data_IF_468494218070
#
_entry.id   IF_468494218070
#
_cell.length_a   1.000
_cell.length_b   1.000
_cell.length_c   1.000
_cell.angle_alpha   90.00
_cell.angle_beta   90.00
_cell.angle_gamma   90.00
#
_symmetry.space_group_name_H-M   'P 1'
#
loop_
_entity.id
_entity.type
_entity.pdbx_description
1 polymer ?
#
# COMPACT_ATOMS: atom_id res chain seq x y z
N UNK A 1 6.28 -22.19 -0.06
CA UNK A 1 5.74 -21.23 0.75
C UNK A 1 3.84 -21.60 0.61
N UNK A 2 3.53 -21.79 1.57
CA UNK A 2 1.49 -21.71 1.11
C UNK A 2 1.18 -20.26 1.58
N UNK A 3 0.23 -19.94 0.29
CA UNK A 3 -0.30 -18.20 0.25
C UNK A 3 -2.01 -18.55 -0.62
N UNK A 4 -2.93 -17.78 0.22
CA UNK A 4 -4.41 -18.28 -0.41
C UNK A 4 -3.93 -18.31 -2.32
N UNK A 5 -4.84 -18.89 -2.53
CA UNK A 5 -4.78 -19.57 -4.11
C UNK A 5 -6.23 -18.60 -4.62
N UNK A 6 -6.00 -17.17 -5.31
CA UNK A 6 -6.72 -15.90 -5.28
C UNK A 6 -6.18 -15.19 -6.26
N UNK A 7 -7.22 -14.23 -6.61
CA UNK A 7 -7.08 -13.39 -7.91
C UNK A 7 -5.74 -12.69 -7.46
N UNK A 8 -5.97 -12.10 -6.50
CA UNK A 8 -4.68 -11.77 -5.86
C UNK A 8 -3.45 -11.73 -5.93
N UNK A 9 -3.32 -13.66 -5.87
CA UNK A 9 -2.17 -14.55 -5.83
C UNK A 9 -1.22 -14.64 -7.24
N UNK A 10 -2.92 -14.70 -8.22
CA UNK A 10 -2.54 -14.33 -9.79
C UNK A 10 -2.18 -12.42 -10.26
N UNK A 11 -2.46 -11.63 -9.91
CA UNK A 11 -1.69 -10.28 -10.15
C UNK A 11 -0.66 -10.26 -8.87
N UNK A 12 -0.24 -10.67 -7.92
CA UNK A 12 1.28 -10.53 -7.29
C UNK A 12 2.45 -11.68 -8.15
N UNK A 13 1.64 -12.49 -8.67
CA UNK A 13 2.80 -13.76 -9.26
C UNK A 13 3.38 -12.72 -10.84
N UNK A 14 2.39 -12.27 -11.34
CA UNK A 14 2.62 -11.95 -12.61
C UNK A 14 3.15 -10.48 -12.43
N UNK A 15 3.05 -9.77 -11.44
CA UNK A 15 3.60 -8.53 -11.66
C UNK A 15 5.30 -8.63 -11.00
N UNK A 16 5.95 -8.12 -12.22
CA UNK A 16 7.76 -8.10 -11.76
C UNK A 16 7.73 -7.77 -10.89
N UNK A 17 7.34 -6.69 -10.55
CA UNK A 17 7.84 -5.49 -9.57
C UNK A 17 7.51 -5.51 -8.06
N UNK A 18 6.23 -6.59 -8.07
CA UNK A 18 6.15 -7.23 -6.84
C UNK A 18 6.68 -7.94 -6.40
N UNK A 19 7.50 -8.92 -7.24
CA UNK A 19 8.37 -9.88 -7.35
C UNK A 19 9.45 -9.55 -6.76
N UNK A 20 10.19 -8.93 -7.84
CA UNK A 20 12.23 -8.19 -7.41
C UNK A 20 11.59 -7.38 -5.49
N UNK A 21 10.17 -6.95 -5.83
CA UNK A 21 10.47 -6.11 -4.47
C UNK A 21 10.23 -7.83 -3.20
N UNK A 22 9.32 -8.43 -3.21
CA UNK A 22 9.39 -9.63 -2.39
C UNK A 22 11.44 -10.33 -1.86
N UNK A 23 11.44 -10.76 -3.56
CA UNK A 23 13.04 -11.22 -3.18
C UNK A 23 14.34 -10.22 -2.55
N UNK A 24 14.06 -8.60 -2.56
CA UNK A 24 14.91 -8.05 -1.75
C UNK A 24 14.49 -8.11 -0.29
N UNK A 25 13.17 -7.96 -0.39
CA UNK A 25 12.55 -8.35 1.43
C UNK A 25 13.17 -9.60 2.22
N UNK A 26 13.59 -10.94 1.31
CA UNK A 26 13.55 -11.96 1.80
C UNK A 26 15.30 -11.45 1.76
N UNK A 27 16.11 -11.27 0.92
CA UNK A 27 17.55 -11.20 1.17
C UNK A 27 17.71 -10.22 2.13
N UNK A 28 17.13 -9.08 3.05
CA UNK A 28 17.15 -8.70 3.92
C UNK A 28 15.75 -9.13 5.34
N UNK A 29 15.71 -10.71 4.95
CA UNK A 29 14.71 -10.83 6.28
C UNK A 29 15.30 -10.63 7.60
N UNK A 30 16.84 -11.21 7.98
CA UNK A 30 17.44 -11.27 8.67
C UNK A 30 17.85 -10.00 9.58
N UNK A 31 18.13 -8.87 8.77
CA UNK A 31 18.84 -7.92 9.06
C UNK A 31 17.26 -7.06 9.56
N UNK A 32 16.14 -6.80 8.99
CA UNK A 32 14.98 -6.09 9.04
C UNK A 32 13.97 -6.97 9.91
N UNK A 33 14.49 -7.73 10.80
CA UNK A 33 13.27 -8.57 11.48
C UNK A 33 12.14 -9.19 10.86
N UNK A 34 11.81 -9.13 9.63
CA UNK A 34 11.22 -9.88 8.92
C UNK A 34 10.73 -11.21 9.04
N UNK A 35 9.26 -11.59 8.80
CA UNK A 35 9.00 -12.83 9.47
C UNK A 35 8.28 -13.40 8.14
N UNK A 36 8.55 -14.91 7.36
CA UNK A 36 7.67 -15.03 5.73
C UNK A 36 6.45 -14.49 5.87
N UNK A 37 5.83 -14.65 7.02
CA UNK A 37 4.50 -14.18 6.89
C UNK A 37 4.04 -12.68 6.64
N UNK A 38 5.28 -11.85 7.36
CA UNK A 38 5.68 -10.50 7.34
C UNK A 38 5.45 -9.84 5.46
N UNK A 39 6.06 -10.77 5.05
CA UNK A 39 6.53 -10.48 3.76
C UNK A 39 5.22 -10.52 2.64
N UNK A 40 5.24 -11.99 2.74
CA UNK A 40 3.80 -12.33 2.30
C UNK A 40 2.76 -11.31 2.54
N UNK A 41 2.27 -11.18 3.44
CA UNK A 41 1.29 -10.00 3.36
C UNK A 41 2.11 -8.20 3.04
N UNK A 42 2.84 -8.17 2.75
CA UNK A 42 3.66 -6.74 1.94
C UNK A 42 3.22 -7.25 0.26
N UNK A 43 3.19 -8.87 0.16
CA UNK A 43 3.26 -8.92 -1.24
C UNK A 43 1.79 -8.74 -1.53
N UNK A 44 0.95 -9.24 -0.65
CA UNK A 44 -0.47 -9.82 -0.71
C UNK A 44 -1.12 -7.81 -0.47
N UNK A 45 -0.50 -6.74 -0.02
CA UNK A 45 -1.17 -5.36 -0.34
C UNK A 45 -0.81 -4.82 -1.79
N UNK A 46 0.20 -5.18 -2.24
CA UNK A 46 0.37 -4.65 -3.34
C UNK A 46 -0.55 -5.35 -4.51
N UNK A 47 -0.48 -6.68 -4.66
CA UNK A 47 -1.40 -7.67 -5.28
C UNK A 47 -2.95 -7.07 -5.16
N UNK A 48 -3.47 -6.92 -3.99
CA UNK A 48 -4.70 -6.54 -3.79
C UNK A 48 -4.88 -5.71 -4.47
N UNK A 49 -4.12 -4.37 -4.87
CA UNK A 49 -4.07 -2.71 -4.73
C UNK A 49 -4.40 -2.82 -6.21
N UNK A 50 -3.30 -4.17 -7.04
CA UNK A 50 -3.04 -4.22 -8.95
C UNK A 50 -5.00 -4.97 -8.96
N UNK A 51 -5.38 -6.10 -8.39
CA UNK A 51 -6.12 -6.39 -8.44
C UNK A 51 -7.57 -5.55 -7.63
N UNK A 52 -7.62 -5.61 -7.21
CA UNK A 52 -8.72 -3.55 -7.31
C UNK A 52 -9.12 -2.62 -8.13
N UNK A 53 -7.46 -2.25 -8.55
CA UNK A 53 -7.53 -1.36 -9.32
C UNK A 53 -8.30 -2.23 -11.20
N UNK A 54 -8.17 -3.39 -11.46
CA UNK A 54 -8.36 -4.14 -12.26
C UNK A 54 -10.20 -4.15 -12.35
N UNK A 55 -10.27 -4.27 -11.50
CA UNK A 55 -11.75 -4.78 -10.96
C UNK A 55 -12.44 -3.35 -10.84
N UNK A 56 -12.21 -2.16 -11.11
CA UNK A 56 -12.36 -0.76 -11.14
C UNK A 56 -12.40 -0.51 -12.76
N UNK A 57 -11.83 -1.71 -13.51
CA UNK A 57 -12.04 -0.70 -15.00
C UNK A 57 -10.61 0.01 -15.41
N UNK A 58 -9.36 -0.11 -14.90
CA UNK A 58 -8.60 0.91 -14.72
C UNK A 58 -7.90 0.36 -15.77
N UNK A 59 -7.11 1.02 -16.49
CA UNK A 59 -5.84 0.75 -17.58
C UNK A 59 -4.48 0.51 -17.07
N UNK A 60 -4.61 0.30 -15.69
CA UNK A 60 -3.57 0.21 -15.06
C UNK A 60 -3.37 -1.49 -15.07
N UNK A 61 -2.26 -2.44 -15.05
CA UNK A 61 -2.09 -4.15 -15.00
C UNK A 61 -1.01 -3.79 -13.91
N UNK A 62 -0.02 -2.93 -13.16
CA UNK A 62 1.26 -3.40 -12.81
C UNK A 62 1.36 -2.31 -11.48
N UNK A 63 2.07 -2.15 -10.65
CA UNK A 63 2.62 -1.52 -9.66
C UNK A 63 3.06 -0.58 -10.15
N UNK A 64 4.05 -0.74 -11.38
CA UNK A 64 5.13 -0.32 -12.45
C UNK A 64 4.20 1.11 -12.88
N UNK A 65 2.70 0.76 -13.31
CA UNK A 65 2.45 1.98 -14.05
C UNK A 65 1.98 2.53 -13.06
N UNK A 66 1.16 1.93 -11.46
CA UNK A 66 0.06 3.11 -10.57
C UNK A 66 1.76 3.91 -10.28
N UNK A 67 2.56 3.46 -9.23
CA UNK A 67 3.43 4.36 -9.39
C UNK A 67 4.16 5.68 -10.60
N UNK A 68 3.60 5.52 -11.48
CA UNK A 68 3.99 7.25 -12.36
C UNK A 68 3.56 8.24 -12.01
N UNK A 69 4.28 9.41 -11.49
CA UNK A 69 3.97 10.77 -11.27
C UNK A 69 2.33 11.32 -12.17
N UNK A 70 2.50 10.79 -13.46
CA UNK A 70 0.70 11.06 -14.34
C UNK A 70 -0.23 10.37 -13.46
N UNK A 71 -0.10 8.96 -12.77
CA UNK A 71 -1.46 8.60 -12.50
C UNK A 71 -1.21 8.47 -10.58
N UNK A 72 -0.40 9.85 -10.05
CA UNK A 72 -0.87 9.79 -8.58
C UNK A 72 -2.12 10.16 -7.95
N UNK A 73 -3.32 11.07 -8.77
CA UNK A 73 -4.41 11.19 -8.07
C UNK A 73 -4.81 10.17 -8.42
N UNK A 74 -4.98 8.96 -9.32
CA UNK A 74 -6.04 7.73 -9.48
C UNK A 74 -5.13 6.92 -8.35
N UNK A 75 -3.79 6.88 -7.76
CA UNK A 75 -3.55 5.69 -7.15
C UNK A 75 -4.06 6.20 -5.83
N UNK A 76 -4.20 7.70 -5.37
CA UNK A 76 -4.65 8.03 -3.92
C UNK A 76 -6.19 8.01 -3.78
N UNK A 77 -7.04 7.80 -5.51
CA UNK A 77 -8.47 7.35 -5.03
C UNK A 77 -8.32 6.12 -4.77
N UNK A 78 -7.59 5.09 -5.93
CA UNK A 78 -7.76 3.52 -5.74
C UNK A 78 -7.37 3.42 -4.54
N UNK A 79 -6.38 3.68 -3.56
CA UNK A 79 -6.12 3.19 -2.28
C UNK A 79 -7.03 3.69 -1.03
N UNK A 80 -7.77 4.76 -1.59
CA UNK A 80 -8.83 5.71 -0.55
C UNK A 80 -10.09 4.35 -0.53
N UNK A 81 -10.65 3.80 -2.08
CA UNK A 81 -11.57 3.19 -1.90
C UNK A 81 -11.33 1.98 -1.51
N UNK A 82 -10.13 1.22 -1.57
CA UNK A 82 -9.75 0.16 -1.38
C UNK A 82 -10.10 -0.36 0.09
N UNK A 83 -9.29 1.27 0.93
CA UNK A 83 -9.09 1.35 2.49
C UNK A 83 -11.10 1.27 3.13
N UNK A 84 -11.34 1.30 2.19
CA UNK A 84 -13.13 1.87 2.76
C UNK A 84 -13.19 3.01 2.93
N UNK A 85 -12.47 3.92 2.69
CA UNK A 85 -13.38 5.68 3.00
C UNK A 85 -14.49 6.01 2.49
N UNK A 86 -15.14 6.59 3.70
CA UNK A 86 -16.02 7.56 3.71
C UNK A 86 -15.86 8.83 3.30
N UNK A 87 -16.32 9.82 2.68
CA UNK A 87 -15.73 10.66 2.31
C UNK A 87 -16.38 11.92 3.05
N UNK A 88 -17.97 11.68 3.52
CA UNK A 88 -19.02 12.25 4.78
C UNK A 88 -18.18 11.87 6.40
N UNK A 89 -18.18 10.87 6.53
CA UNK A 89 -17.19 10.95 7.88
C UNK A 89 -15.65 11.36 7.64
N UNK A 90 -15.13 11.50 6.83
CA UNK A 90 -13.69 11.00 6.53
C UNK A 90 -12.72 10.25 7.18
N UNK A 91 -13.00 8.92 6.94
CA UNK A 91 -12.42 7.82 7.98
C UNK A 91 -12.50 6.40 7.27
N UNK A 92 -11.18 6.13 7.49
CA UNK A 92 -11.49 4.55 6.94
C UNK A 92 -12.32 3.36 7.37
N UNK A 93 -12.53 2.02 6.68
CA UNK A 93 -13.15 0.83 7.28
C UNK A 93 -11.95 0.61 7.54
N UNK A 94 -10.86 -0.03 7.08
CA UNK A 94 -9.33 -0.38 7.49
C UNK A 94 -8.35 0.62 7.60
N UNK A 95 -7.96 1.38 8.62
CA UNK A 95 -7.51 2.56 8.78
C UNK A 95 -5.66 1.65 8.55
N UNK A 96 -5.09 1.15 9.15
CA UNK A 96 -3.95 0.25 8.80
C UNK A 96 -3.15 0.39 7.55
N UNK A 97 -4.68 -0.36 6.40
CA UNK A 97 -4.43 -0.69 5.47
C UNK A 97 -3.50 0.30 4.59
N UNK A 98 -3.81 1.70 4.21
CA UNK A 98 -3.27 2.49 2.96
C UNK A 98 -1.76 2.78 3.47
N UNK A 99 -1.56 3.11 5.03
CA UNK A 99 -0.50 3.59 5.64
C UNK A 99 0.55 2.31 4.57
N UNK A 100 -0.03 0.70 5.27
CA UNK A 100 0.73 -0.17 4.79
C UNK A 100 1.34 -0.35 3.22
N UNK A 101 0.02 -0.13 2.78
CA UNK A 101 0.14 0.27 1.17
C UNK A 101 1.47 1.04 0.78
N UNK A 102 1.12 2.79 1.70
CA UNK A 102 2.00 3.68 1.10
C UNK A 102 3.52 3.10 1.67
N UNK A 103 3.83 2.27 2.13
CA UNK A 103 5.58 2.20 2.50
C UNK A 103 5.77 0.76 1.69
N UNK A 104 4.94 0.29 1.12
CA UNK A 104 5.02 -0.91 -0.09
C UNK A 104 5.49 0.18 -1.00
N UNK A 105 4.74 1.06 -2.17
CA UNK A 105 4.99 1.50 -2.57
C UNK A 105 5.89 2.52 -2.67
N UNK A 106 6.29 3.42 -1.63
CA UNK A 106 7.32 3.82 -1.43
C UNK A 106 8.85 2.74 -1.84
N UNK A 107 8.91 1.59 -1.29
CA UNK A 107 10.03 0.59 -1.57
C UNK A 107 10.03 0.59 -3.09
N UNK A 108 8.70 -0.02 -3.51
CA UNK A 108 9.11 -0.11 -4.99
C UNK A 108 9.56 0.93 -5.81
N UNK A 109 9.05 1.96 -5.56
CA UNK A 109 9.85 3.42 -6.30
C UNK A 109 11.30 3.42 -5.81
N UNK A 110 11.95 3.31 -5.20
CA UNK A 110 13.03 3.03 -4.63
C UNK A 110 13.69 1.89 -5.74
N UNK A 111 13.28 1.00 -5.70
CA UNK A 111 13.56 -0.71 -6.83
C UNK A 111 13.59 -0.20 -8.08
N UNK A 112 12.42 0.49 -8.52
CA UNK A 112 12.74 1.29 -10.11
C UNK A 112 13.72 2.25 -10.12
N UNK A 113 13.75 2.89 -9.02
CA UNK A 113 15.21 4.22 -9.49
C UNK A 113 16.34 3.14 -9.58
N UNK A 114 16.73 2.38 -8.19
CA UNK A 114 17.94 1.37 -8.80
C UNK A 114 18.08 0.90 -9.70
N UNK A 115 16.95 0.04 -10.45
CA UNK A 115 16.80 0.02 -11.56
C UNK A 115 17.09 -0.11 -12.94
N UNK A 116 16.62 1.52 -12.61
CA UNK A 116 16.75 2.63 -14.14
C UNK A 116 18.26 2.91 -14.15
N UNK A 117 18.94 3.32 -12.53
CA UNK A 117 19.98 3.53 -12.80
C UNK A 117 21.20 2.51 -12.91
N UNK A 118 21.10 1.01 -13.03
CA UNK A 118 21.47 0.20 -13.11
C UNK A 118 21.59 0.11 -15.06
N UNK A 119 20.30 0.61 -14.94
CA UNK A 119 20.31 0.29 -17.05
C UNK A 119 20.76 0.96 -17.43
N UNK A 120 21.02 2.59 -16.80
CA UNK A 120 20.93 3.66 -17.72
C UNK A 120 19.69 4.35 -18.40
N UNK A 121 18.60 3.60 -17.83
CA UNK A 121 16.90 4.80 -18.35
C UNK A 121 16.81 5.56 -17.63
N UNK A 122 16.61 6.81 -18.06
CA UNK A 122 16.88 8.22 -17.36
C UNK A 122 15.38 8.40 -17.50
N UNK A 123 14.41 7.77 -18.08
CA UNK A 123 12.89 8.11 -18.11
C UNK A 123 12.70 6.94 -16.52
N UNK A 124 12.67 6.28 -16.53
CA UNK A 124 12.77 5.43 -15.16
C UNK A 124 12.99 5.43 -13.60
N UNK A 125 14.42 6.40 -13.88
CA UNK A 125 14.98 7.00 -12.95
C UNK A 125 14.35 8.76 -12.39
N UNK A 126 13.98 9.14 -13.56
CA UNK A 126 13.17 10.19 -13.21
C UNK A 126 11.35 10.27 -13.05
N UNK A 127 10.96 9.70 -13.55
CA UNK A 127 9.50 8.54 -12.80
C UNK A 127 9.75 8.48 -11.64
N UNK A 128 10.68 7.72 -11.05
CA UNK A 128 10.85 7.20 -9.67
C UNK A 128 10.88 8.28 -8.60
N UNK A 129 12.05 9.07 -8.82
CA UNK A 129 12.36 10.44 -8.26
C UNK A 129 10.86 11.35 -8.27
N UNK A 130 10.62 11.49 -9.03
CA UNK A 130 9.01 12.43 -9.01
C UNK A 130 7.98 11.75 -8.48
N UNK A 131 7.70 10.09 -8.59
CA UNK A 131 6.82 10.24 -7.78
C UNK A 131 7.02 9.84 -6.19
N UNK A 132 8.25 9.74 -6.19
CA UNK A 132 9.32 9.47 -4.66
C UNK A 132 8.57 10.82 -3.95
N UNK A 133 8.82 12.64 -4.65
CA UNK A 133 8.52 13.36 -4.55
C UNK A 133 7.18 13.77 -4.27
N UNK A 134 6.25 13.18 -4.78
CA UNK A 134 5.03 13.81 -4.83
C UNK A 134 4.15 12.87 -3.69
N UNK A 135 4.65 11.84 -3.15
CA UNK A 135 4.96 10.69 -2.05
C UNK A 135 5.16 11.78 -0.69
N UNK A 136 6.24 12.32 -0.97
CA UNK A 136 7.05 12.83 0.27
C UNK A 136 5.70 14.01 0.46
N UNK A 137 5.33 14.78 0.03
CA UNK A 137 4.45 16.00 -0.29
C UNK A 137 3.44 15.94 0.18
N UNK A 138 2.46 14.61 0.05
CA UNK A 138 1.13 14.68 -0.38
C UNK A 138 0.58 13.34 0.13
N UNK A 139 1.20 12.36 0.58
CA UNK A 139 0.95 11.09 0.94
C UNK A 139 0.32 11.01 2.45
N UNK A 140 1.19 11.99 3.34
CA UNK A 140 1.03 12.29 4.72
C UNK A 140 -0.46 12.51 4.73
N UNK A 141 -0.19 14.09 4.28
CA UNK A 141 -1.68 15.06 4.77
C UNK A 141 -3.04 14.17 4.03
N UNK A 142 -2.64 13.61 2.56
CA UNK A 142 -3.86 13.16 1.83
C UNK A 142 -4.60 12.16 2.48
N UNK A 143 -3.66 11.03 3.38
CA UNK A 143 -3.92 9.70 3.25
C UNK A 143 -3.56 9.20 4.50
N UNK A 144 -2.12 9.51 4.86
CA UNK A 144 -1.98 8.51 6.61
C UNK A 144 -2.17 9.34 7.57
N UNK A 145 -2.78 10.97 7.77
CA UNK A 145 -3.05 11.67 8.41
C UNK A 145 -4.73 11.35 8.78
N UNK A 146 -5.52 10.55 8.06
CA UNK A 146 -6.96 10.41 8.37
C UNK A 146 -6.81 9.27 8.71
N UNK A 147 -6.02 8.25 8.50
CA UNK A 147 -5.78 6.84 8.64
C UNK A 147 -5.30 7.18 10.76
N UNK A 148 -4.64 7.23 10.80
CA UNK A 148 -4.39 7.79 12.01
C UNK A 148 -5.48 8.85 12.97
N UNK A 149 -6.37 9.78 12.51
CA UNK A 149 -7.31 10.08 13.24
C UNK A 149 -8.15 9.08 13.09
N UNK A 150 -8.66 8.36 12.28
CA UNK A 150 -9.71 7.29 12.15
C UNK A 150 -8.90 6.31 13.16
N UNK A 151 -7.93 5.45 13.40
CA UNK A 151 -7.64 5.25 14.36
C UNK A 151 -7.86 5.31 15.92
N UNK A 152 -7.38 6.55 15.88
CA UNK A 152 -7.75 7.28 17.37
C UNK A 152 -9.35 7.40 17.63
N UNK A 153 -10.28 8.13 16.64
CA UNK A 153 -11.20 7.83 16.71
C UNK A 153 -12.12 6.12 17.10
N UNK A 154 -11.64 5.46 16.64
CA UNK A 154 -11.71 3.89 16.85
C UNK A 154 -11.51 3.33 17.94
N UNK A 155 -10.62 4.00 18.70
CA UNK A 155 -9.95 3.28 20.30
C UNK A 155 -10.74 4.61 21.04
N UNK A 156 -11.21 5.40 20.84
CA UNK A 156 -12.13 6.61 21.88
C UNK A 156 -13.69 5.84 21.76
N UNK A 157 -14.06 5.29 20.63
CA UNK A 157 -15.43 4.62 20.62
C UNK A 157 -14.99 3.31 21.71
N UNK A 158 -14.23 2.35 21.05
CA UNK A 158 -14.02 1.33 22.16
C UNK A 158 -14.29 1.60 23.61
N UNK A 159 -12.96 2.59 24.21
CA UNK A 159 -13.08 2.87 25.26
C UNK A 159 -14.31 3.39 26.01
N UNK A 160 -15.44 3.94 25.18
CA UNK A 160 -16.38 4.71 25.88
C UNK A 160 -17.53 3.26 25.84
N UNK A 161 -17.53 2.42 24.77
CA UNK A 161 -18.31 1.20 25.34
C UNK A 161 -18.11 0.44 26.57
N UNK A 162 -16.91 0.06 26.70
CA UNK A 162 -15.95 -0.77 27.62
C UNK A 162 -16.99 -0.25 29.13
N UNK A 163 -16.74 1.02 29.46
CA UNK A 163 -17.54 1.18 30.63
C UNK A 163 -19.04 0.97 30.98
N UNK A 164 -19.30 1.16 29.66
CA UNK A 164 -21.32 0.55 29.80
C UNK A 164 -21.73 -0.45 29.80
N UNK A 165 -20.87 -1.70 30.28
CA UNK A 165 -21.11 -2.63 30.54
C UNK A 165 -20.55 -3.61 31.61
N UNK A 166 -20.38 -2.73 32.96
CA UNK A 166 -19.67 -2.35 34.20
C UNK A 166 -20.68 -2.35 34.82
N UNK A 167 -21.98 -2.49 34.83
CA UNK A 167 -22.96 -2.37 35.64
C UNK A 167 -23.94 -3.11 35.48
N UNK A 168 -23.77 -4.68 35.57
CA UNK A 168 -25.40 -5.34 36.28
C UNK A 168 -25.07 -6.29 37.29
N UNK A 169 -25.71 -5.64 38.66
CA UNK A 169 -25.47 -6.49 39.94
C UNK A 169 -24.99 -7.77 40.51
#
# INVERSE_FOLDING_TARGET
MDMKDDTVKTCLMTDALIMTFGERLYERMDVEEQTPNTIRQKLRHLGRLVDFAKQQGMAFHSISDLIKPANFEVLLCTVKKLAGYDPIERSYGIPTLPVKIGYCLRRCAEINKSAGISANDKSKITNAKNFSSLYDAEWNSRISSIARQTSQKNKCNVQKLLPLFGDVQ
#
